data_IF_739153339182
#
_entry.id   IF_739153339182
#
_cell.length_a   1.000
_cell.length_b   1.000
_cell.length_c   1.000
_cell.angle_alpha   90.00
_cell.angle_beta   90.00
_cell.angle_gamma   90.00
#
_symmetry.space_group_name_H-M   'P 1'
#
loop_
_entity.id
_entity.type
_entity.pdbx_description
1 polymer ?
#
# COMPACT_ATOMS: atom_id res chain seq x y z
N UNK A 1 0.71 -30.11 -20.59
CA UNK A 1 1.49 -30.21 -19.87
C UNK A 1 0.67 -28.98 -18.88
N UNK A 2 1.08 -29.62 -17.03
CA UNK A 2 0.52 -28.84 -16.36
C UNK A 2 0.75 -27.25 -16.00
N UNK A 3 -0.23 -26.59 -15.75
CA UNK A 3 0.15 -25.11 -15.77
C UNK A 3 1.13 -24.91 -14.24
N UNK A 4 1.85 -23.78 -14.23
CA UNK A 4 2.50 -24.21 -13.20
C UNK A 4 1.54 -22.98 -12.18
N UNK A 5 2.33 -22.79 -10.82
CA UNK A 5 1.01 -22.87 -9.83
C UNK A 5 1.27 -21.28 -9.90
N UNK A 6 0.41 -20.27 -9.82
CA UNK A 6 0.66 -18.72 -9.47
C UNK A 6 1.46 -18.30 -8.68
N UNK A 7 1.94 -18.85 -7.45
CA UNK A 7 2.77 -18.93 -6.52
C UNK A 7 4.12 -19.09 -7.48
N UNK A 8 4.53 -20.32 -7.84
CA UNK A 8 5.75 -20.68 -8.70
C UNK A 8 6.39 -19.82 -9.43
N UNK A 9 4.85 -19.74 -10.11
CA UNK A 9 5.88 -18.35 -11.29
C UNK A 9 6.01 -16.67 -10.66
N UNK A 10 5.49 -16.35 -9.54
CA UNK A 10 5.60 -15.60 -8.91
C UNK A 10 7.56 -15.70 -8.42
N UNK A 11 7.54 -16.56 -7.95
CA UNK A 11 8.78 -17.19 -7.37
C UNK A 11 9.80 -17.07 -8.61
N UNK A 12 9.90 -17.65 -9.63
CA UNK A 12 10.19 -18.05 -11.06
C UNK A 12 10.76 -16.14 -11.36
N UNK A 13 9.89 -15.97 -11.52
CA UNK A 13 9.78 -14.09 -11.97
C UNK A 13 11.24 -13.77 -11.54
N UNK A 14 11.32 -13.92 -10.17
CA UNK A 14 11.87 -12.41 -9.31
C UNK A 14 13.55 -13.11 -9.54
N UNK A 15 13.50 -14.83 -9.33
CA UNK A 15 14.84 -15.44 -9.94
C UNK A 15 15.67 -14.77 -11.12
N UNK A 16 14.79 -15.25 -12.25
CA UNK A 16 15.01 -14.62 -13.73
C UNK A 16 15.27 -13.18 -13.87
N UNK A 17 14.54 -12.45 -13.39
CA UNK A 17 15.07 -10.90 -13.16
C UNK A 17 15.05 -9.95 -11.57
N UNK A 18 16.63 -10.54 -11.53
CA UNK A 18 17.38 -9.89 -10.14
C UNK A 18 17.36 -8.80 -9.70
N UNK A 19 17.23 -7.79 -11.21
CA UNK A 19 17.10 -6.70 -11.65
C UNK A 19 16.06 -6.08 -11.39
N UNK A 20 15.16 -6.46 -11.32
CA UNK A 20 13.62 -6.02 -11.19
C UNK A 20 13.78 -6.04 -9.58
N UNK A 21 14.28 -7.16 -8.92
CA UNK A 21 14.27 -7.05 -7.27
C UNK A 21 15.01 -6.06 -7.13
N UNK A 22 16.08 -5.64 -7.46
CA UNK A 22 17.21 -4.48 -7.05
C UNK A 22 16.68 -3.31 -7.33
N UNK A 23 16.06 -2.89 -8.34
CA UNK A 23 15.73 -1.53 -9.07
C UNK A 23 14.52 -1.41 -8.02
N UNK A 24 13.64 -2.24 -7.60
CA UNK A 24 12.54 -1.84 -6.49
C UNK A 24 13.01 -1.56 -5.39
N UNK A 25 13.73 -2.53 -5.09
CA UNK A 25 14.63 -2.66 -3.64
C UNK A 25 15.22 -1.52 -3.37
N UNK A 26 16.31 -1.66 -4.23
CA UNK A 26 17.78 -0.53 -3.63
C UNK A 26 17.64 0.35 -4.15
N UNK A 27 16.62 0.83 -5.34
CA UNK A 27 16.82 2.26 -6.28
C UNK A 27 15.91 3.20 -5.54
N UNK A 28 14.64 2.85 -4.90
CA UNK A 28 13.71 3.68 -4.43
C UNK A 28 13.41 3.76 -3.39
N UNK A 29 13.07 2.46 -2.56
CA UNK A 29 12.64 2.48 -1.31
C UNK A 29 13.63 2.94 -0.63
N UNK A 30 15.49 2.56 -0.02
CA UNK A 30 16.28 2.34 0.08
C UNK A 30 16.21 3.70 0.56
N UNK A 31 16.81 4.20 -0.73
CA UNK A 31 17.29 5.66 -0.81
C UNK A 31 16.30 6.77 -0.06
N UNK A 32 14.36 6.43 -0.34
CA UNK A 32 13.73 7.37 0.20
C UNK A 32 13.90 6.99 1.44
N UNK A 33 13.98 5.69 2.15
CA UNK A 33 14.17 5.56 4.14
C UNK A 33 15.66 6.30 4.39
N UNK A 34 16.51 6.32 3.31
CA UNK A 34 17.63 6.93 3.85
C UNK A 34 17.42 8.42 3.92
N UNK A 35 16.66 9.10 3.16
CA UNK A 35 16.48 9.95 2.69
C UNK A 35 15.76 11.05 4.02
N UNK A 36 14.59 10.29 3.96
CA UNK A 36 13.34 10.53 4.90
C UNK A 36 14.27 10.31 6.44
N UNK A 37 15.03 9.25 6.52
CA UNK A 37 15.79 9.39 8.13
C UNK A 37 17.11 10.19 8.08
N UNK A 38 17.63 10.40 6.80
CA UNK A 38 18.19 12.08 7.24
C UNK A 38 17.69 12.94 7.77
N UNK A 39 16.61 13.30 7.30
CA UNK A 39 15.33 14.15 7.14
C UNK A 39 14.62 14.33 8.70
N UNK A 40 14.68 13.24 9.16
CA UNK A 40 14.25 13.34 10.54
C UNK A 40 14.57 13.43 12.20
N UNK A 41 16.29 12.86 11.20
CA UNK A 41 17.31 13.35 12.27
C UNK A 41 17.76 14.78 12.25
N UNK A 42 18.18 15.65 10.71
CA UNK A 42 18.43 17.01 11.09
C UNK A 42 16.57 17.70 11.64
N UNK A 43 15.71 17.44 11.16
CA UNK A 43 14.89 18.48 12.07
C UNK A 43 14.39 17.74 13.31
N UNK A 44 14.90 16.35 13.66
CA UNK A 44 15.25 16.26 15.06
C UNK A 44 16.50 17.37 16.19
N UNK A 45 17.40 17.09 15.40
CA UNK A 45 18.59 18.03 16.02
C UNK A 45 18.14 19.68 15.62
N UNK A 46 17.65 20.38 14.57
CA UNK A 46 17.27 21.27 14.30
C UNK A 46 15.88 21.57 15.71
N UNK A 47 15.51 20.75 16.28
CA UNK A 47 14.21 20.85 16.68
C UNK A 47 14.92 21.15 18.28
N UNK A 48 16.15 20.02 18.46
CA UNK A 48 17.30 19.83 19.85
C UNK A 48 17.48 21.20 20.06
N UNK A 49 18.09 22.39 18.81
CA UNK A 49 18.57 23.46 19.19
C UNK A 49 17.87 24.11 19.46
N UNK A 50 16.69 24.38 19.11
CA UNK A 50 15.38 25.51 19.88
C UNK A 50 15.20 25.42 21.02
N UNK A 51 15.53 24.02 21.67
CA UNK A 51 15.55 24.07 23.49
C UNK A 51 16.06 25.53 24.25
N UNK A 52 15.13 25.95 24.91
CA UNK A 52 15.95 26.44 25.64
C UNK A 52 16.27 25.94 27.37
N UNK A 53 17.78 25.65 26.64
CA UNK A 53 18.04 24.27 27.98
C UNK A 53 18.79 25.66 29.29
N UNK A 54 18.78 25.69 30.33
CA UNK A 54 19.31 26.55 31.48
C UNK A 54 20.18 25.82 31.92
N UNK A 55 21.35 26.19 32.67
CA UNK A 55 22.35 25.89 33.41
C UNK A 55 21.90 25.18 34.33
N UNK A 56 20.75 25.68 35.14
CA UNK A 56 20.32 24.76 35.91
C UNK A 56 19.58 23.53 35.63
N UNK A 57 19.17 23.62 34.30
CA UNK A 57 18.77 21.86 33.70
C UNK A 57 19.95 20.76 33.66
N UNK A 58 21.25 21.91 33.22
CA UNK A 58 22.29 20.99 33.18
C UNK A 58 22.48 20.22 34.39
N UNK A 59 22.89 21.25 35.30
CA UNK A 59 23.25 20.94 36.93
C UNK A 59 21.71 19.85 37.14
N UNK A 60 20.93 19.46 37.15
CA UNK A 60 19.77 18.54 37.45
C UNK A 60 20.23 17.27 36.68
N UNK A 61 20.36 17.40 35.58
CA UNK A 61 20.89 15.94 34.37
C UNK A 61 22.14 15.76 35.10
N UNK A 62 22.83 15.96 35.88
CA UNK A 62 24.40 16.17 36.05
C UNK A 62 24.24 15.07 37.08
N UNK A 63 23.15 15.15 38.55
CA UNK A 63 22.94 14.61 39.20
C UNK A 63 22.38 12.96 39.18
N UNK A 64 22.63 12.77 37.82
CA UNK A 64 21.94 11.39 37.99
C UNK A 64 20.94 10.91 39.01
N UNK A 65 20.21 11.41 39.06
CA UNK A 65 18.81 11.08 39.62
C UNK A 65 17.75 10.97 38.85
N UNK A 66 16.99 9.85 38.37
CA UNK A 66 16.16 9.88 37.62
C UNK A 66 14.74 10.62 37.99
N UNK A 67 14.41 10.99 38.78
CA UNK A 67 13.66 11.87 39.52
C UNK A 67 13.87 13.33 39.18
N UNK A 68 14.83 14.22 39.41
CA UNK A 68 15.19 14.95 38.56
C UNK A 68 15.60 15.06 37.52
N UNK A 69 16.09 14.32 36.54
CA UNK A 69 15.87 13.80 35.44
C UNK A 69 14.65 14.43 34.68
N UNK A 70 13.64 13.48 35.27
CA UNK A 70 12.63 13.43 34.30
C UNK A 70 11.90 15.18 34.67
N UNK A 71 12.11 15.49 36.29
CA UNK A 71 11.20 17.01 36.19
C UNK A 71 12.32 18.04 35.26
N UNK A 72 13.88 17.67 34.90
CA UNK A 72 14.50 18.68 34.39
C UNK A 72 14.04 18.95 32.97
N UNK A 73 13.85 16.90 32.15
CA UNK A 73 13.49 17.06 30.80
C UNK A 73 11.73 17.69 30.85
N UNK A 74 11.16 17.40 31.71
CA UNK A 74 9.61 18.08 31.37
C UNK A 74 9.96 19.27 31.26
N UNK A 75 10.64 20.29 32.25
CA UNK A 75 10.95 22.00 32.21
C UNK A 75 11.20 22.07 31.05
N UNK A 76 12.37 21.32 30.40
CA UNK A 76 12.85 21.60 28.84
C UNK A 76 11.64 22.03 27.91
N UNK A 77 10.65 20.49 28.35
CA UNK A 77 9.71 20.27 26.71
C UNK A 77 8.50 21.11 27.34
N UNK A 78 8.48 21.87 28.51
CA UNK A 78 7.60 22.78 28.72
C UNK A 78 7.73 23.94 27.81
N UNK A 79 6.43 23.95 27.32
CA UNK A 79 6.21 25.12 26.22
C UNK A 79 7.25 25.03 24.59
N UNK A 80 7.96 23.97 24.56
CA UNK A 80 8.69 23.73 23.27
C UNK A 80 7.97 22.53 22.10
N UNK A 81 7.05 22.13 23.00
CA UNK A 81 5.62 21.44 22.41
C UNK A 81 5.06 22.05 20.97
N UNK A 82 4.45 22.89 21.11
CA UNK A 82 3.64 23.52 20.09
C UNK A 82 4.87 23.86 18.76
N UNK A 83 6.13 24.09 18.80
CA UNK A 83 6.98 24.24 18.47
C UNK A 83 7.54 22.74 17.17
N UNK A 84 7.79 21.62 18.33
CA UNK A 84 7.37 20.59 18.05
C UNK A 84 6.74 19.61 17.07
N UNK A 85 5.18 20.17 17.76
CA UNK A 85 4.07 19.55 16.66
C UNK A 85 4.24 20.23 15.56
N UNK A 86 4.44 21.32 15.47
CA UNK A 86 4.47 22.44 14.24
C UNK A 86 5.51 21.74 13.25
N UNK A 87 6.81 21.66 13.76
CA UNK A 87 8.25 20.84 12.74
C UNK A 87 7.89 19.96 12.43
N UNK A 88 7.30 18.68 13.57
CA UNK A 88 6.57 17.33 13.39
C UNK A 88 5.32 17.18 11.85
N UNK A 89 4.29 18.62 11.93
CA UNK A 89 3.48 18.14 11.21
C UNK A 89 4.22 18.14 9.84
N UNK A 90 5.28 19.74 9.56
CA UNK A 90 5.71 19.99 8.25
C UNK A 90 6.65 18.59 7.92
N UNK A 91 7.35 18.39 8.61
CA UNK A 91 8.41 17.58 8.37
C UNK A 91 7.61 16.43 7.52
N UNK A 92 6.68 15.46 8.41
CA UNK A 92 5.78 14.54 8.22
C UNK A 92 4.91 14.65 6.63
N UNK A 93 4.17 15.87 6.32
CA UNK A 93 3.67 16.68 5.10
C UNK A 93 4.78 16.40 4.13
N UNK A 94 6.47 16.37 3.89
CA UNK A 94 6.81 16.87 3.26
C UNK A 94 7.37 15.09 2.81
N UNK A 95 7.76 14.73 3.94
CA UNK A 95 8.11 13.09 3.93
C UNK A 95 6.60 12.70 3.12
N UNK A 96 5.36 12.83 3.29
CA UNK A 96 4.69 12.23 2.61
C UNK A 96 4.46 12.34 0.82
N UNK A 97 4.53 13.98 1.25
CA UNK A 97 4.27 14.12 -0.49
C UNK A 97 5.71 13.50 -0.99
N UNK A 98 6.74 13.58 -0.87
CA UNK A 98 7.53 12.96 -1.70
C UNK A 98 7.63 11.50 -1.64
N UNK A 99 6.96 10.80 -0.45
CA UNK A 99 6.49 9.02 -0.70
C UNK A 99 5.60 9.32 -1.95
N UNK A 100 4.97 10.02 -1.94
CA UNK A 100 3.26 9.93 -3.06
C UNK A 100 4.06 9.92 -4.57
N UNK A 101 5.02 10.97 -4.63
CA UNK A 101 5.71 11.29 -5.75
C UNK A 101 6.62 9.85 -6.44
N UNK A 102 7.56 9.56 -5.03
CA UNK A 102 8.54 8.08 -5.19
C UNK A 102 8.27 7.20 -5.68
N UNK A 103 7.06 6.93 -4.38
CA UNK A 103 6.30 5.43 -4.47
C UNK A 103 5.23 5.44 -6.10
N UNK A 104 4.90 6.03 -6.33
CA UNK A 104 4.20 6.13 -7.96
C UNK A 104 5.06 6.59 -8.83
N UNK A 105 5.95 6.66 -8.76
CA UNK A 105 7.46 6.63 -10.15
C UNK A 105 7.68 4.90 -10.26
N UNK A 106 8.05 4.70 -8.62
CA UNK A 106 8.67 3.55 -8.63
C UNK A 106 7.85 2.46 -8.65
N UNK A 107 6.49 2.46 -8.38
CA UNK A 107 5.46 1.44 -8.80
C UNK A 107 5.17 1.35 -10.27
N UNK A 108 4.47 2.31 -11.27
CA UNK A 108 4.74 2.28 -12.44
C UNK A 108 5.75 1.99 -13.28
N UNK A 109 6.92 1.99 -12.89
CA UNK A 109 7.95 1.49 -13.01
C UNK A 109 8.38 -0.12 -13.10
N UNK A 110 7.72 -0.37 -11.88
CA UNK A 110 8.50 -1.95 -11.58
C UNK A 110 7.19 -2.92 -12.20
N UNK A 111 5.73 -2.17 -12.06
CA UNK A 111 4.59 -2.62 -12.88
C UNK A 111 4.77 -2.94 -14.33
N UNK A 112 5.17 -2.12 -14.89
CA UNK A 112 5.49 -1.57 -16.37
C UNK A 112 6.20 -3.02 -16.48
N UNK A 113 8.03 -3.32 -16.03
CA UNK A 113 8.76 -4.25 -16.26
C UNK A 113 8.38 -5.51 -16.35
N UNK A 114 7.41 -5.55 -15.03
CA UNK A 114 6.53 -7.10 -15.21
C UNK A 114 5.32 -7.25 -16.06
N UNK A 115 4.88 -6.22 -16.63
CA UNK A 115 4.00 -6.98 -17.71
C UNK A 115 4.66 -7.34 -19.07
N UNK A 116 5.50 -6.48 -19.42
CA UNK A 116 6.34 -6.05 -20.33
C UNK A 116 6.95 -8.04 -20.19
N UNK A 117 7.58 -8.45 -19.53
CA UNK A 117 7.86 -9.96 -18.62
C UNK A 117 6.64 -11.16 -19.30
N UNK A 118 6.21 -10.79 -18.58
CA UNK A 118 4.76 -12.21 -18.10
C UNK A 118 3.93 -11.92 -20.04
N UNK A 119 3.49 -10.47 -20.66
CA UNK A 119 3.67 -10.35 -21.90
C UNK A 119 4.56 -11.26 -23.33
N UNK A 120 6.26 -10.50 -23.26
CA UNK A 120 6.77 -11.64 -23.69
C UNK A 120 6.84 -13.01 -23.37
N UNK A 121 6.77 -13.84 -21.99
CA UNK A 121 6.85 -15.39 -21.85
C UNK A 121 5.51 -15.71 -22.81
N UNK A 122 4.28 -14.85 -22.29
CA UNK A 122 3.15 -15.08 -23.36
C UNK A 122 3.54 -15.28 -24.78
N UNK A 123 4.02 -14.21 -25.65
CA UNK A 123 3.66 -14.05 -26.87
C UNK A 123 4.62 -15.15 -27.71
N UNK A 124 5.68 -15.54 -26.30
CA UNK A 124 6.74 -16.53 -26.94
C UNK A 124 5.90 -18.04 -27.36
N UNK A 125 4.53 -18.20 -26.22
CA UNK A 125 4.38 -19.05 -26.51
C UNK A 125 3.09 -19.34 -27.36
N UNK A 126 2.56 -17.87 -27.70
CA UNK A 126 1.46 -18.28 -28.68
C UNK A 126 2.11 -17.43 -29.92
N UNK A 127 2.69 -18.36 -30.51
CA UNK A 127 3.31 -17.97 -32.24
C UNK A 127 2.15 -17.67 -32.78
N UNK A 128 0.66 -17.49 -32.97
CA UNK A 128 0.12 -16.66 -33.69
C UNK A 128 -0.86 -15.85 -33.68
N UNK A 129 -0.17 -14.39 -34.15
CA UNK A 129 -1.21 -13.60 -34.39
C UNK A 129 -2.33 -13.20 -33.65
N UNK A 130 -2.01 -12.15 -32.73
CA UNK A 130 -2.80 -11.19 -32.70
C UNK A 130 -1.95 -9.87 -31.76
N UNK A 131 -1.50 -8.67 -32.63
CA UNK A 131 -1.00 -7.63 -31.80
C UNK A 131 -1.78 -6.79 -30.67
N UNK A 132 -1.39 -7.09 -29.75
CA UNK A 132 -2.22 -6.17 -28.22
C UNK A 132 -1.93 -4.88 -28.64
N UNK A 133 -2.68 -4.46 -28.62
CA UNK A 133 -2.89 -2.84 -28.45
C UNK A 133 -1.65 -2.40 -27.68
N UNK A 134 -0.43 -1.82 -28.11
CA UNK A 134 0.13 -0.56 -27.33
C UNK A 134 0.02 -0.07 -26.72
N UNK A 135 0.77 0.07 -25.06
CA UNK A 135 0.28 0.30 -23.92
C UNK A 135 0.13 1.56 -24.37
N UNK A 136 -1.35 2.17 -23.78
CA UNK A 136 -1.94 3.04 -23.49
C UNK A 136 -1.48 4.41 -22.39
N UNK A 137 -1.11 5.25 -22.51
CA UNK A 137 -0.44 5.81 -22.13
C UNK A 137 -0.31 5.99 -20.81
N UNK A 138 0.85 6.16 -19.97
CA UNK A 138 0.56 6.33 -18.24
C UNK A 138 -0.39 7.58 -17.69
N UNK A 139 -1.57 6.60 -16.84
CA UNK A 139 -1.93 7.52 -16.05
C UNK A 139 -0.98 7.69 -14.59
N UNK A 140 -0.15 8.02 -14.58
CA UNK A 140 0.36 8.72 -13.74
C UNK A 140 -0.70 9.26 -12.61
N UNK A 141 -1.24 10.01 -12.75
CA UNK A 141 -2.66 10.90 -12.00
C UNK A 141 -3.23 9.76 -11.11
N UNK A 142 -3.64 8.30 -11.91
CA UNK A 142 -4.42 7.58 -11.36
C UNK A 142 -3.56 6.97 -10.13
N UNK A 143 -2.47 6.25 -10.06
CA UNK A 143 -1.54 5.94 -9.04
C UNK A 143 -0.70 7.04 -8.38
N UNK A 144 -1.20 7.80 -8.45
CA UNK A 144 -0.28 9.28 -7.53
C UNK A 144 -1.90 9.16 -6.82
N UNK A 145 -3.65 9.18 -7.22
CA UNK A 145 -4.41 9.23 -6.30
C UNK A 145 -4.81 7.68 -5.34
N UNK A 146 -3.92 6.67 -5.77
CA UNK A 146 -3.79 5.57 -5.24
C UNK A 146 -3.05 5.76 -4.02
N UNK A 147 -1.70 5.89 -4.27
CA UNK A 147 -0.54 6.31 -3.20
C UNK A 147 -1.06 7.24 -2.22
N UNK A 148 -1.62 9.01 -2.42
CA UNK A 148 -2.32 9.73 -1.47
C UNK A 148 -3.74 8.87 -0.91
N UNK A 149 -4.57 7.97 -1.39
CA UNK A 149 -5.11 7.53 -0.55
C UNK A 149 -4.82 6.64 0.65
N UNK A 150 -3.44 5.85 0.21
CA UNK A 150 -2.82 5.12 0.87
C UNK A 150 -2.38 5.79 2.26
N UNK A 151 -1.57 7.04 1.60
CA UNK A 151 -1.50 7.82 3.03
C UNK A 151 -2.57 8.36 3.66
N UNK A 152 -3.91 8.90 3.41
CA UNK A 152 -4.74 9.34 4.28
C UNK A 152 -5.54 7.85 4.92
N UNK A 153 -5.15 6.76 4.67
CA UNK A 153 -5.62 5.78 5.58
C UNK A 153 -4.68 5.52 6.70
N UNK A 154 -3.54 5.62 6.32
CA UNK A 154 -1.99 5.42 7.55
C UNK A 154 -2.50 6.66 8.22
N UNK A 155 -2.75 7.87 7.99
CA UNK A 155 -3.11 8.46 8.81
C UNK A 155 -4.10 8.52 9.56
N UNK A 156 -5.58 7.95 9.21
CA UNK A 156 -6.88 7.59 9.71
C UNK A 156 -6.53 6.83 10.56
N UNK A 157 -5.69 5.41 10.30
CA UNK A 157 -5.06 4.27 11.12
C UNK A 157 -4.48 4.62 12.62
N UNK A 158 -3.54 6.30 12.47
CA UNK A 158 -2.74 6.52 13.04
C UNK A 158 -3.96 7.53 14.38
N UNK A 159 -4.54 8.39 13.80
CA UNK A 159 -5.41 8.95 14.34
C UNK A 159 -6.17 8.19 15.19
N UNK A 160 -6.90 7.01 14.50
CA UNK A 160 -7.64 5.86 15.27
C UNK A 160 -7.06 4.81 16.68
N UNK A 161 -5.73 5.05 16.32
CA UNK A 161 -4.59 4.57 17.65
C UNK A 161 -4.40 5.28 18.78
N UNK A 162 -4.64 6.86 18.14
CA UNK A 162 -4.64 7.60 19.12
C UNK A 162 -6.21 8.07 20.05
N UNK A 163 -6.83 7.97 19.25
CA UNK A 163 -8.67 7.53 19.77
C UNK A 163 -8.45 6.26 20.75
N UNK A 164 -7.91 5.18 20.26
CA UNK A 164 -8.02 3.93 21.00
C UNK A 164 -7.38 4.09 22.59
N UNK A 165 -6.04 4.93 22.52
CA UNK A 165 -5.67 5.00 23.74
C UNK A 165 -6.47 5.88 24.71
N UNK A 166 -6.95 7.02 24.12
CA UNK A 166 -7.91 7.85 24.73
C UNK A 166 -9.19 7.30 25.39
N UNK A 167 -10.07 6.25 24.58
CA UNK A 167 -10.92 5.75 24.85
C UNK A 167 -10.20 4.35 25.97
N UNK A 168 -9.52 4.07 25.98
CA UNK A 168 -9.02 2.78 26.95
C UNK A 168 -8.76 3.91 28.23
N UNK A 169 -7.77 4.89 28.65
CA UNK A 169 -7.91 6.07 29.41
C UNK A 169 -8.60 6.01 30.30
N UNK A 170 -10.13 6.79 29.42
CA UNK A 170 -11.44 6.63 30.32
C UNK A 170 -11.92 5.44 30.61
N UNK A 171 -11.63 4.40 30.54
CA UNK A 171 -12.27 3.17 31.03
C UNK A 171 -11.76 2.97 32.36
N UNK A 172 -10.39 3.11 32.32
CA UNK A 172 -9.79 3.12 33.71
C UNK A 172 -9.48 4.55 34.80
N UNK A 173 -10.50 4.96 35.59
CA UNK A 173 -10.71 5.98 36.08
C UNK A 173 -9.64 5.82 37.31
N UNK A 174 -8.99 7.00 38.04
CA UNK A 174 -8.02 7.34 39.23
C UNK A 174 -8.91 6.63 40.67
N UNK A 175 -10.44 6.44 40.45
CA UNK A 175 -11.37 6.33 41.42
C UNK A 175 -11.31 4.98 41.57
N UNK A 176 -11.58 4.24 40.31
CA UNK A 176 -11.47 2.99 40.23
C UNK A 176 -10.50 2.36 39.07
N UNK A 177 -9.39 2.05 39.57
CA UNK A 177 -8.02 1.83 38.63
C UNK A 177 -8.64 0.16 37.93
N UNK A 178 -9.19 -0.14 36.60
CA UNK A 178 -9.29 -1.30 36.09
C UNK A 178 -7.85 -1.27 34.67
N UNK A 179 -6.93 -1.38 35.06
CA UNK A 179 -5.90 -1.66 33.60
C UNK A 179 -5.65 -3.15 33.18
N UNK A 180 -6.55 -3.55 33.47
CA UNK A 180 -6.84 -5.26 32.57
C UNK A 180 -8.17 -4.60 31.82
N UNK A 181 -8.95 -4.01 31.91
CA UNK A 181 -10.05 -3.97 31.26
C UNK A 181 -9.76 -2.73 29.69
N UNK A 182 -9.13 -1.62 30.53
CA UNK A 182 -8.27 -0.82 29.56
C UNK A 182 -7.23 -1.32 28.80
N UNK A 183 -6.57 -1.86 28.80
CA UNK A 183 -5.77 -2.80 28.21
C UNK A 183 -6.60 -4.05 27.16
N UNK A 184 -7.71 -4.37 27.52
CA UNK A 184 -8.46 -4.88 26.68
C UNK A 184 -9.01 -4.41 25.45
N UNK A 185 -9.57 -3.24 26.26
CA UNK A 185 -9.96 -2.03 25.26
C UNK A 185 -9.27 -1.57 23.89
N UNK A 186 -7.88 -1.05 24.74
CA UNK A 186 -7.02 -1.18 24.14
C UNK A 186 -6.50 -1.91 22.70
N UNK A 187 -6.10 -2.95 22.96
CA UNK A 187 -5.15 -3.98 22.24
C UNK A 187 -6.90 -4.50 21.30
N UNK A 188 -8.06 -4.70 21.78
CA UNK A 188 -8.99 -4.98 20.70
C UNK A 188 -9.29 -3.84 19.89
N UNK A 189 -9.09 -2.86 20.12
CA UNK A 189 -9.08 -1.28 19.23
C UNK A 189 -8.32 -1.31 18.61
N UNK A 190 -7.11 -0.89 18.67
CA UNK A 190 -5.77 -1.19 17.86
C UNK A 190 -5.75 -2.36 16.70
N UNK A 191 -6.24 -3.98 17.46
CA UNK A 191 -6.05 -4.62 16.29
C UNK A 191 -7.29 -4.64 15.06
N UNK A 192 -8.73 -4.21 15.64
CA UNK A 192 -9.48 -3.38 14.58
C UNK A 192 -9.10 -2.71 13.69
N UNK A 193 -8.20 -1.31 14.16
CA UNK A 193 -7.96 -0.33 13.37
C UNK A 193 -6.94 -0.64 12.22
N UNK A 194 -5.88 -1.58 12.86
CA UNK A 194 -4.71 -2.78 11.44
C UNK A 194 -5.35 -3.26 11.45
N UNK A 195 -6.48 -4.51 11.51
CA UNK A 195 -6.37 -4.89 10.19
C UNK A 195 -7.54 -4.58 9.33
N UNK A 196 -8.29 -3.24 9.80
CA UNK A 196 -9.15 -2.13 8.39
C UNK A 196 -8.18 -1.76 7.83
N UNK A 197 -7.54 -1.32 8.53
CA UNK A 197 -6.11 -0.65 7.53
C UNK A 197 -4.84 -1.37 6.43
N UNK A 198 -4.72 -2.86 6.83
CA UNK A 198 -4.25 -3.75 6.14
C UNK A 198 -4.72 -4.44 5.29
N UNK A 199 -6.47 -4.41 5.40
CA UNK A 199 -7.16 -4.88 4.46
C UNK A 199 -7.13 -3.76 3.07
N UNK A 200 -7.98 -2.38 3.63
CA UNK A 200 -7.70 -1.14 2.66
C UNK A 200 -6.50 -1.41 1.61
N UNK A 201 -5.10 -0.99 2.77
CA UNK A 201 -4.12 -0.93 2.41
C UNK A 201 -3.30 -1.87 1.02
N UNK A 202 -3.85 -3.02 1.60
CA UNK A 202 -3.79 -4.22 0.58
C UNK A 202 -4.20 -4.32 -0.68
N UNK A 203 -5.68 -3.60 -0.87
CA UNK A 203 -6.41 -3.41 -1.80
C UNK A 203 -5.78 -1.87 -2.42
N UNK A 204 -5.60 -1.07 -2.11
CA UNK A 204 -5.08 -0.17 -2.67
C UNK A 204 -3.47 -0.20 -3.51
N UNK A 205 -2.70 -1.28 -2.55
CA UNK A 205 -1.67 -1.80 -3.27
C UNK A 205 -1.69 -2.60 -4.30
N UNK A 206 -2.63 -3.06 -4.55
CA UNK A 206 -3.43 -4.50 -5.98
C UNK A 206 -4.06 -3.19 -7.10
N UNK A 207 -4.51 -2.51 -6.29
CA UNK A 207 -5.11 -1.45 -7.69
C UNK A 207 -3.96 -0.96 -8.31
N UNK A 208 -3.08 -0.38 -8.24
CA UNK A 208 -1.65 0.11 -8.74
C UNK A 208 -1.57 -0.54 -10.02
N UNK A 209 -1.99 -1.52 -10.68
CA UNK A 209 -1.65 -2.55 -11.25
C UNK A 209 -2.59 -1.85 -12.56
N UNK A 210 -3.62 -1.78 -12.12
CA UNK A 210 -4.40 -1.63 -13.41
C UNK A 210 -4.38 -0.48 -14.08
N UNK A 211 -4.47 0.96 -13.54
CA UNK A 211 -3.61 2.40 -14.01
C UNK A 211 -2.80 1.91 -15.02
N UNK A 212 -1.78 0.99 -15.16
CA UNK A 212 -0.36 0.65 -15.25
C UNK A 212 -0.84 -0.17 -16.83
N UNK A 213 -1.58 -1.10 -16.50
CA UNK A 213 -2.18 -2.13 -17.41
C UNK A 213 -3.03 -1.81 -18.42
N UNK A 214 -3.73 -0.97 -17.82
CA UNK A 214 -5.10 -0.78 -18.65
C UNK A 214 -5.43 0.57 -18.51
N UNK A 215 -4.54 1.61 -17.97
CA UNK A 215 -4.94 2.64 -18.00
C UNK A 215 -6.06 3.14 -17.65
N UNK A 216 -6.94 2.61 -16.14
CA UNK A 216 -8.18 2.69 -15.70
C UNK A 216 -7.94 4.21 -14.73
N UNK A 217 -8.65 5.12 -14.23
CA UNK A 217 -8.53 5.79 -13.60
C UNK A 217 -8.74 5.55 -11.84
N UNK A 218 -8.72 6.24 -10.75
CA UNK A 218 -8.00 5.71 -9.37
C UNK A 218 -9.17 4.85 -8.86
N UNK A 219 -10.80 5.18 -9.30
CA UNK A 219 -11.69 4.40 -9.01
C UNK A 219 -11.99 2.99 -9.71
N UNK A 220 -12.11 4.00 -10.82
CA UNK A 220 -11.96 2.26 -11.99
C UNK A 220 -11.23 1.18 -11.52
N UNK A 221 -9.58 1.77 -11.24
CA UNK A 221 -8.27 0.85 -10.40
C UNK A 221 -9.00 0.01 -8.91
N UNK A 222 -9.43 0.67 -8.67
CA UNK A 222 -10.04 -0.02 -6.77
C UNK A 222 -10.97 -0.91 -7.59
N UNK A 223 -12.17 -0.57 -8.11
CA UNK A 223 -13.01 -1.35 -8.81
C UNK A 223 -12.45 -2.94 -9.31
N UNK A 224 -11.27 -2.64 -10.36
CA UNK A 224 -10.93 -3.67 -10.73
C UNK A 224 -10.36 -4.89 -10.05
N UNK A 225 -9.52 -4.11 -8.85
CA UNK A 225 -9.07 -4.48 -7.99
C UNK A 225 -9.89 -5.41 -6.72
N UNK A 226 -11.20 -5.10 -6.62
CA UNK A 226 -12.44 -5.93 -5.86
C UNK A 226 -12.86 -7.38 -6.49
N UNK A 227 -13.37 -6.64 -8.05
CA UNK A 227 -13.52 -7.89 -8.91
C UNK A 227 -12.46 -8.92 -9.18
N UNK A 228 -11.43 -8.34 -9.33
CA UNK A 228 -9.60 -9.49 -9.53
C UNK A 228 -9.99 -10.25 -8.43
N UNK A 229 -10.40 -10.05 -6.70
CA UNK A 229 -10.13 -10.78 -5.75
C UNK A 229 -11.73 -11.19 -5.70
N UNK A 230 -12.65 -10.70 -6.02
CA UNK A 230 -14.30 -11.18 -6.48
C UNK A 230 -13.80 -12.75 -7.08
N UNK A 231 -13.00 -12.58 -8.46
CA UNK A 231 -13.46 -13.37 -9.28
C UNK A 231 -11.90 -15.09 -9.31
N UNK A 232 -10.68 -14.38 -8.38
CA UNK A 232 -9.94 -14.96 -8.14
C UNK A 232 -9.24 -15.51 -6.30
N UNK A 233 -9.73 -14.92 -5.66
CA UNK A 233 -10.17 -15.28 -3.98
C UNK A 233 -8.96 -16.32 -3.90
N UNK A 234 -9.51 -17.44 -4.18
CA UNK A 234 -9.05 -18.38 -4.05
C UNK A 234 -7.04 -18.79 -4.16
N UNK A 235 -6.56 -18.23 -5.57
CA UNK A 235 -5.66 -18.26 -5.92
C UNK A 235 -4.52 -16.86 -5.29
N UNK A 236 -5.98 -15.52 -4.62
CA UNK A 236 -4.74 -14.28 -4.10
C UNK A 236 -4.53 -14.94 -3.01
N UNK A 237 -5.63 -15.69 -2.26
CA UNK A 237 -5.68 -16.46 -0.68
C UNK A 237 -4.54 -16.87 -0.33
N UNK A 238 -4.22 -18.04 -1.78
CA UNK A 238 -3.20 -18.91 -1.65
C UNK A 238 -1.41 -18.55 -1.56
N UNK A 239 -1.69 -17.42 -2.56
CA UNK A 239 -0.65 -16.52 -2.73
C UNK A 239 -0.08 -16.11 -1.80
N UNK A 240 -0.96 -15.09 -0.79
CA UNK A 240 -1.02 -14.23 0.55
C UNK A 240 -0.38 -15.21 1.16
N UNK A 241 -1.40 -16.28 1.52
CA UNK A 241 -0.88 -16.74 3.00
C UNK A 241 0.73 -17.61 2.52
N UNK A 242 1.17 -18.04 1.16
CA UNK A 242 2.41 -18.50 1.04
C UNK A 242 3.28 -17.73 1.49
N UNK A 243 3.10 -16.59 0.87
CA UNK A 243 4.42 -15.49 1.31
C UNK A 243 4.38 -14.49 2.46
N UNK A 244 2.83 -15.04 3.05
CA UNK A 244 3.13 -14.89 4.33
C UNK A 244 3.77 -15.50 5.56
N UNK A 245 3.51 -17.04 5.18
CA UNK A 245 4.22 -18.17 5.93
C UNK A 245 5.87 -17.47 5.98
N UNK A 246 6.45 -17.54 4.48
CA UNK A 246 7.68 -17.37 4.03
C UNK A 246 8.12 -16.35 4.87
N UNK A 247 7.44 -14.94 4.86
CA UNK A 247 8.13 -13.71 5.62
C UNK A 247 8.12 -14.30 7.34
N UNK A 248 7.17 -14.68 7.69
CA UNK A 248 7.26 -15.32 9.44
C UNK A 248 8.03 -15.94 9.62
N UNK A 249 8.23 -16.94 8.97
CA UNK A 249 10.00 -17.78 8.90
C UNK A 249 11.14 -17.16 8.37
N UNK A 250 10.78 -15.73 7.79
CA UNK A 250 12.50 -15.16 7.92
C UNK A 250 12.29 -14.28 8.89
N UNK A 251 11.47 -13.90 9.62
CA UNK A 251 11.10 -12.98 10.70
C UNK A 251 11.58 -13.69 11.65
N UNK A 252 11.42 -15.29 12.10
CA UNK A 252 11.83 -15.56 13.13
C UNK A 252 13.26 -15.73 13.13
N UNK A 253 13.89 -16.26 11.89
CA UNK A 253 14.91 -16.69 11.28
C UNK A 253 16.13 -14.97 11.85
N UNK A 254 15.84 -13.86 11.09
CA UNK A 254 16.21 -12.74 11.66
C UNK A 254 16.35 -12.43 12.58
N UNK A 255 15.47 -12.12 13.37
CA UNK A 255 14.75 -12.09 15.22
C UNK A 255 16.15 -13.14 16.05
N UNK A 256 16.26 -14.62 15.17
CA UNK A 256 17.01 -15.15 16.28
C UNK A 256 18.24 -14.62 16.08
N UNK A 257 18.79 -14.26 14.52
CA UNK A 257 20.26 -14.11 14.22
C UNK A 257 20.31 -12.77 14.84
N UNK A 258 19.59 -11.81 15.30
CA UNK A 258 19.90 -10.74 15.68
C UNK A 258 20.17 -10.79 17.38
N UNK A 259 19.60 -11.68 17.71
CA UNK A 259 20.00 -12.18 19.25
C UNK A 259 21.56 -12.58 19.49
N UNK A 260 22.03 -12.96 18.61
CA UNK A 260 23.69 -13.51 18.54
C UNK A 260 24.89 -11.98 18.75
N UNK A 261 24.61 -11.12 17.80
CA UNK A 261 25.45 -9.86 18.74
C UNK A 261 24.84 -9.41 19.70
N UNK A 262 23.76 -9.46 20.28
CA UNK A 262 23.02 -8.95 21.47
C UNK A 262 23.76 -9.24 22.83
N UNK A 263 23.52 -10.99 22.48
CA UNK A 263 24.28 -11.90 23.65
C UNK A 263 25.74 -11.39 23.76
N UNK A 264 26.58 -11.03 22.81
CA UNK A 264 27.96 -10.72 22.91
C UNK A 264 28.21 -9.19 23.19
N UNK A 265 26.80 -8.94 23.42
CA UNK A 265 27.37 -7.22 24.40
C UNK A 265 28.48 -6.96 25.11
N UNK A 266 28.29 -8.16 26.18
CA UNK A 266 29.65 -7.95 27.06
C UNK A 266 31.04 -8.19 27.08
N UNK A 267 30.89 -8.77 25.61
CA UNK A 267 32.61 -9.06 24.63
C UNK A 267 32.92 -8.13 23.85
N UNK A 268 31.97 -7.90 23.35
CA UNK A 268 32.54 -6.48 21.95
C UNK A 268 32.31 -5.40 22.58
N UNK A 269 32.74 -4.27 21.52
CA UNK A 269 32.51 -2.61 21.67
C UNK A 269 30.88 -2.77 21.11
N UNK A 270 30.43 -1.59 21.94
CA UNK A 270 28.85 -1.23 21.60
C UNK A 270 28.49 -1.03 20.06
N UNK A 271 29.16 -0.03 19.83
CA UNK A 271 29.89 0.26 18.52
C UNK A 271 29.21 -0.91 17.35
N UNK A 272 30.40 -2.06 17.64
CA UNK A 272 30.09 -3.20 16.86
C UNK A 272 29.15 -4.42 16.71
N UNK A 273 28.46 -4.56 18.30
CA UNK A 273 26.94 -5.02 18.42
C UNK A 273 25.63 -4.23 17.39
N UNK A 274 26.07 -2.73 17.70
CA UNK A 274 24.80 -1.99 16.73
C UNK A 274 24.67 -1.87 15.76
N UNK A 275 26.27 -2.06 14.91
CA UNK A 275 26.37 -2.33 13.71
C UNK A 275 25.75 -3.64 13.03
N UNK A 276 26.16 -5.23 13.95
CA UNK A 276 26.16 -5.84 13.48
C UNK A 276 24.67 -6.45 13.75
N UNK A 277 23.63 -5.50 14.48
CA UNK A 277 22.22 -5.91 14.58
C UNK A 277 21.50 -5.01 13.42
N UNK A 278 22.24 -3.83 12.93
CA UNK A 278 21.59 -3.04 12.08
C UNK A 278 22.21 -3.84 10.82
N UNK A 279 23.58 -4.59 10.69
CA UNK A 279 23.20 -5.42 9.20
C UNK A 279 22.13 -6.35 9.39
N UNK A 280 21.77 -6.91 10.30
CA UNK A 280 20.99 -8.45 10.21
C UNK A 280 20.06 -7.72 10.07
N UNK A 281 19.63 -6.53 10.77
CA UNK A 281 18.06 -6.14 10.22
C UNK A 281 18.02 -5.19 8.76
N UNK A 282 19.37 -5.03 8.27
CA UNK A 282 18.78 -4.56 6.67
C UNK A 282 18.94 -5.70 5.81
N UNK A 283 19.29 -6.62 6.19
CA UNK A 283 19.12 -7.85 5.54
C UNK A 283 17.49 -8.38 5.26
N UNK A 284 17.54 -8.37 6.59
CA UNK A 284 15.72 -8.62 6.59
C UNK A 284 14.86 -8.12 5.87
N UNK A 285 14.84 -6.43 5.98
CA UNK A 285 14.39 -5.98 5.24
C UNK A 285 14.18 -6.41 4.01
N UNK A 286 15.55 -6.35 3.07
CA UNK A 286 15.84 -6.75 1.35
C UNK A 286 15.10 -8.08 1.53
N UNK A 287 15.29 -9.18 2.18
CA UNK A 287 14.48 -10.56 1.78
C UNK A 287 12.47 -10.04 1.76
N UNK A 288 12.51 -9.28 2.95
CA UNK A 288 10.89 -9.14 2.62
C UNK A 288 10.40 -8.42 1.34
N UNK A 289 11.55 -7.28 1.24
CA UNK A 289 10.62 -6.31 0.40
C UNK A 289 11.45 -7.44 -1.15
N UNK A 290 12.05 -8.28 -0.89
CA UNK A 290 12.42 -9.00 -2.49
C UNK A 290 11.11 -9.93 -2.21
N UNK A 291 10.56 -10.36 -1.01
CA UNK A 291 9.06 -11.54 -0.87
C UNK A 291 7.94 -10.30 -1.51
N UNK A 292 7.52 -9.45 -1.16
CA UNK A 292 6.61 -8.36 -1.82
C UNK A 292 6.90 -7.97 -3.16
N UNK A 293 7.87 -8.11 -3.98
CA UNK A 293 7.84 -8.14 -5.35
C UNK A 293 7.31 -9.29 -5.81
N UNK A 294 7.89 -10.58 -5.31
CA UNK A 294 7.57 -11.75 -6.06
C UNK A 294 6.00 -12.29 -5.69
N UNK A 295 5.05 -11.78 -4.22
CA UNK A 295 4.10 -11.66 -3.89
C UNK A 295 2.92 -10.54 -5.48
N UNK A 296 3.60 -9.41 -5.55
CA UNK A 296 3.08 -8.87 -6.46
C UNK A 296 3.53 -9.21 -8.25
N UNK A 297 4.54 -9.69 -8.35
CA UNK A 297 4.58 -10.66 -9.52
C UNK A 297 3.34 -11.98 -9.65
N UNK A 298 2.88 -12.79 -8.71
CA UNK A 298 2.25 -13.77 -8.35
C UNK A 298 0.96 -12.41 -9.02
N UNK A 299 0.14 -11.93 -8.59
CA UNK A 299 -0.53 -11.51 -8.59
C UNK A 299 -0.96 -10.64 -9.87
N UNK A 300 0.16 -9.99 -10.40
CA UNK A 300 0.26 -9.73 -12.03
C UNK A 300 -0.18 -11.02 -12.68
N UNK A 301 0.78 -12.36 -12.58
CA UNK A 301 0.33 -13.61 -13.15
C UNK A 301 -1.22 -14.38 -13.24
N UNK A 302 -1.93 -14.30 -12.47
CA UNK A 302 -3.20 -14.09 -12.07
C UNK A 302 -4.28 -13.09 -12.88
N UNK A 303 -3.70 -12.07 -12.51
CA UNK A 303 -4.62 -10.67 -13.60
C UNK A 303 -4.44 -11.18 -15.18
N UNK A 304 -3.27 -11.50 -15.39
CA UNK A 304 -3.13 -11.99 -16.68
C UNK A 304 -3.54 -13.20 -17.59
N UNK A 305 -3.72 -13.90 -16.52
CA UNK A 305 -4.51 -15.16 -16.81
C UNK A 305 -5.11 -15.75 -17.77
N UNK A 306 -5.46 -16.79 -18.44
CA UNK A 306 -6.19 -17.25 -19.63
C UNK A 306 -7.95 -16.57 -19.50
N UNK A 307 -8.12 -16.87 -18.04
CA UNK A 307 -9.87 -16.49 -17.80
C UNK A 307 -9.47 -14.90 -18.09
N UNK A 308 -9.08 -14.28 -18.14
CA UNK A 308 -8.81 -12.85 -17.89
C UNK A 308 -9.59 -12.79 -19.65
N UNK A 309 -9.29 -12.93 -20.69
CA UNK A 309 -10.60 -12.92 -21.88
C UNK A 309 -12.03 -13.27 -22.01
N UNK A 310 -12.18 -14.02 -20.81
CA UNK A 310 -14.04 -13.89 -20.84
C UNK A 310 -14.45 -12.86 -19.66
N UNK A 311 -13.77 -11.72 -19.52
CA UNK A 311 -14.26 -10.09 -18.98
C UNK A 311 -14.41 -9.43 -20.10
N UNK A 312 -14.13 -9.74 -21.38
CA UNK A 312 -14.46 -9.12 -22.27
C UNK A 312 -15.73 -8.93 -23.01
N UNK A 313 -16.51 -9.99 -22.25
CA UNK A 313 -17.64 -10.69 -23.08
C UNK A 313 -18.77 -10.27 -21.94
N UNK A 314 -18.97 -8.84 -22.00
CA UNK A 314 -20.52 -8.05 -21.67
C UNK A 314 -20.39 -7.07 -22.03
N UNK A 315 -21.98 -7.38 -22.76
CA UNK A 315 -22.44 -6.81 -24.18
C UNK A 315 -21.74 -5.48 -24.58
N UNK A 316 -21.10 -5.58 -25.63
CA UNK A 316 -21.24 -4.39 -26.88
C UNK A 316 -22.81 -4.25 -27.36
N UNK A 317 -23.26 -3.19 -26.90
CA UNK A 317 -24.90 -2.46 -27.58
C UNK A 317 -23.98 -2.52 -28.74
N UNK A 318 -24.04 -3.37 -29.64
CA UNK A 318 -24.16 -3.76 -30.81
C UNK A 318 -25.55 -3.46 -31.40
N UNK A 319 -25.41 -2.19 -31.59
CA UNK A 319 -26.63 -1.49 -32.34
C UNK A 319 -26.84 0.03 -32.53
N UNK A 320 -25.72 0.27 -33.54
CA UNK A 320 -25.60 1.86 -33.99
C UNK A 320 -24.62 1.77 -35.26
N UNK A 321 -25.00 2.13 -36.64
CA UNK A 321 -24.56 1.92 -37.89
C UNK A 321 -24.11 3.64 -37.54
N UNK A 322 -22.68 3.32 -38.29
CA UNK A 322 -22.44 4.52 -38.63
C UNK A 322 -23.12 5.79 -39.11
N UNK A 323 -23.20 6.54 -38.35
CA UNK A 323 -23.50 8.26 -38.99
C UNK A 323 -22.39 9.11 -38.46
N UNK A 324 -21.42 8.98 -39.63
CA UNK A 324 -20.74 10.19 -40.10
C UNK A 324 -21.37 11.35 -41.25
N UNK A 325 -22.34 12.00 -40.78
CA UNK A 325 -23.22 13.47 -41.35
C UNK A 325 -23.26 13.63 -40.60
N UNK A 326 -23.45 14.88 -39.85
CA UNK A 326 -23.67 16.71 -40.11
C UNK A 326 -24.88 16.50 -40.90
N UNK A 327 -25.93 16.89 -40.13
CA UNK A 327 -27.29 17.41 -40.56
C UNK A 327 -28.39 17.76 -39.25
N UNK A 328 -28.70 19.21 -38.83
CA UNK A 328 -29.70 19.62 -38.51
C UNK A 328 -31.06 18.46 -37.55
N UNK A 329 -30.58 19.54 -36.36
CA UNK A 329 -31.86 18.82 -34.90
C UNK A 329 -33.09 19.47 -35.71
N UNK A 330 -33.49 18.76 -36.26
CA UNK A 330 -34.90 19.70 -36.84
C UNK A 330 -35.72 18.18 -36.78
N UNK A 331 -36.70 18.16 -35.52
CA UNK A 331 -37.68 17.06 -34.47
C UNK A 331 -38.97 17.48 -35.39
N UNK A 332 -39.16 16.08 -36.30
CA UNK A 332 -40.02 16.22 -37.50
C UNK A 332 -41.71 16.07 -37.02
N UNK A 333 -42.24 16.96 -36.60
CA UNK A 333 -43.52 17.09 -35.85
C UNK A 333 -44.91 16.39 -36.54
N UNK A 334 -44.68 15.48 -37.66
CA UNK A 334 -45.75 15.52 -38.72
C UNK A 334 -45.85 13.51 -38.69
N UNK A 335 -45.01 12.99 -37.68
CA UNK A 335 -44.87 11.29 -36.71
C UNK A 335 -46.46 11.31 -36.33
N UNK A 336 -47.39 10.59 -37.02
CA UNK A 336 -48.87 10.09 -36.78
C UNK A 336 -48.80 9.09 -35.68
N UNK A 337 -49.17 9.77 -34.42
CA UNK A 337 -49.08 9.05 -33.36
C UNK A 337 -49.97 7.87 -33.52
N UNK A 338 -50.08 6.87 -33.36
CA UNK A 338 -50.72 5.16 -33.89
C UNK A 338 -51.35 4.77 -32.65
N UNK A 339 -52.50 5.57 -32.03
CA UNK A 339 -53.27 5.57 -31.24
C UNK A 339 -54.42 5.15 -31.07
N UNK A 340 -54.77 5.44 -32.58
CA UNK A 340 -56.51 5.18 -32.63
C UNK A 340 -56.54 3.84 -33.40
N UNK A 341 -56.99 2.55 -33.17
CA UNK A 341 -57.69 1.46 -33.88
C UNK A 341 -58.54 0.95 -33.53
N UNK A 342 -59.94 0.97 -33.65
CA UNK A 342 -61.42 0.65 -33.36
C UNK A 342 -61.06 -1.24 -33.01
N UNK A 343 -61.59 -1.70 -32.04
CA UNK A 343 -62.19 -2.42 -31.52
C UNK A 343 -63.05 -3.36 -32.67
N UNK A 344 -63.01 -4.26 -33.19
CA UNK A 344 -63.83 -5.08 -34.25
C UNK A 344 -64.60 -5.97 -33.16
N UNK A 345 -66.05 -6.32 -33.33
CA UNK A 345 -66.90 -7.39 -32.72
C UNK A 345 -66.87 -8.46 -33.26
N UNK A 346 -66.87 -9.44 -32.26
CA UNK A 346 -66.42 -11.26 -32.89
C UNK A 346 -67.94 -11.58 -33.06
N UNK A 347 -68.46 -11.73 -34.15
CA UNK A 347 -69.59 -12.20 -33.95
C UNK A 347 -69.62 -13.90 -34.15
N UNK A 348 -70.70 -14.27 -33.37
CA UNK A 348 -69.97 -15.92 -33.15
C UNK A 348 -71.43 -16.40 -34.25
N UNK A 349 -71.10 -17.19 -35.07
CA UNK A 349 -72.05 -18.19 -35.57
C UNK A 349 -71.64 -19.84 -36.07
N UNK A 350 -71.83 -20.63 -35.19
CA UNK A 350 -72.29 -21.81 -35.60
C UNK A 350 -73.23 -22.90 -33.77
#
# INVERSE_FOLDING_TARGET
MKQPSPTLEGFRAIFRVPSLGLAEIAAWRWSFAVAGGALLIFAAFQFLDTLPVTSGDLALLRTRQPALISRAALHIFHGSAPRAIAAAIVTLLFIAIAWIVVASLGRAAGIKVLLDYFRAVRNSSQASSTSLPSAQGWQLGSVMGLNFLRIAITLAAFIGCVGALLLAGSVSSEKNPSPGIAALVFFMAVLLITMAWSILNWFLSLGVMFPVAEGHDTFGAIASAIDLFRFHSGPMLAVSTWFGLVHIGALSLFSSLAMVPIALAGALRARAVLFAVLVVALLYFAVVDFLRVGRLAAYVHIALGPDASLRVVAPESSGGPQSAARNDTQVDQDEPILSDLPLTPIQSEN
#
